data_IF_192884261472
#
_entry.id   IF_192884261472
#
_cell.length_a   1.000
_cell.length_b   1.000
_cell.length_c   1.000
_cell.angle_alpha   90.00
_cell.angle_beta   90.00
_cell.angle_gamma   90.00
#
_symmetry.space_group_name_H-M   'P 1'
#
loop_
_entity.id
_entity.type
_entity.pdbx_description
1 polymer ?
#
# COMPACT_ATOMS: atom_id res chain seq x y z
N UNK A 1 -0.11 47.89 -11.06
CA UNK A 1 0.51 46.63 -10.61
C UNK A 1 0.74 46.05 -12.16
N UNK A 2 2.12 46.21 -11.49
CA UNK A 2 3.32 45.43 -12.73
C UNK A 2 3.76 44.05 -12.40
N UNK A 3 3.74 43.02 -13.21
CA UNK A 3 4.67 41.90 -12.70
C UNK A 3 5.63 41.54 -13.99
N UNK A 4 6.70 41.11 -13.76
CA UNK A 4 8.11 41.04 -15.07
C UNK A 4 8.43 39.50 -14.56
N UNK A 5 8.62 39.07 -15.59
CA UNK A 5 9.28 37.39 -15.16
C UNK A 5 10.49 37.51 -15.90
N UNK A 6 11.63 37.04 -15.13
CA UNK A 6 13.26 36.63 -15.44
C UNK A 6 13.51 35.71 -15.12
N UNK A 7 14.02 34.99 -15.97
CA UNK A 7 14.34 33.39 -16.41
C UNK A 7 16.04 33.59 -15.86
N UNK A 8 15.98 33.04 -15.06
CA UNK A 8 18.28 33.10 -14.85
C UNK A 8 18.70 31.71 -15.65
N UNK A 9 18.03 30.82 -15.57
CA UNK A 9 18.81 29.53 -16.06
C UNK A 9 17.22 28.56 -16.74
N UNK A 10 18.12 27.38 -16.84
CA UNK A 10 16.81 26.45 -17.18
C UNK A 10 15.21 26.19 -16.11
N UNK A 11 15.89 26.40 -15.30
CA UNK A 11 15.75 25.86 -13.56
C UNK A 11 14.92 26.89 -12.74
N UNK A 12 15.70 28.34 -12.89
CA UNK A 12 15.15 29.17 -11.79
C UNK A 12 15.16 30.41 -12.62
N UNK A 13 13.87 30.91 -11.88
CA UNK A 13 13.52 32.50 -12.58
C UNK A 13 13.13 33.05 -11.24
N UNK A 14 13.19 34.46 -11.62
CA UNK A 14 12.87 35.69 -10.36
C UNK A 14 11.41 35.92 -11.32
N UNK A 15 10.38 36.21 -10.51
CA UNK A 15 8.98 37.23 -10.51
C UNK A 15 9.78 38.58 -9.76
N UNK A 16 9.26 39.58 -9.91
CA UNK A 16 9.10 40.95 -9.76
C UNK A 16 7.92 41.79 -9.81
N UNK A 17 7.48 42.02 -8.56
CA UNK A 17 6.44 42.45 -8.94
C UNK A 17 6.75 44.10 -8.08
N UNK A 18 5.96 45.34 -8.60
CA UNK A 18 6.20 46.20 -8.63
C UNK A 18 3.81 46.84 -8.63
N UNK A 19 3.83 47.33 -7.11
CA UNK A 19 2.34 47.90 -6.90
C UNK A 19 3.05 49.31 -6.28
N UNK A 20 2.02 50.30 -7.18
CA UNK A 20 1.93 51.19 -6.77
C UNK A 20 0.64 51.64 -5.80
N UNK A 21 0.65 53.07 -5.25
CA UNK A 21 -0.48 53.11 -4.25
C UNK A 21 -1.96 53.13 -5.02
N UNK A 22 -2.09 53.30 -6.66
CA UNK A 22 -3.53 52.98 -6.82
C UNK A 22 -4.20 51.46 -7.02
N UNK A 23 -2.72 50.48 -7.12
CA UNK A 23 -3.35 49.33 -7.03
C UNK A 23 -3.81 48.70 -5.85
N UNK A 24 -3.62 49.47 -4.46
CA UNK A 24 -4.07 49.04 -3.40
C UNK A 24 -4.93 50.03 -2.30
N UNK A 25 -5.19 50.90 -2.97
CA UNK A 25 -5.64 52.10 -2.10
C UNK A 25 -7.10 51.81 -1.57
N UNK A 26 -7.83 51.61 -3.03
CA UNK A 26 -8.90 51.57 -2.45
C UNK A 26 -9.55 49.91 -1.78
N UNK A 27 -8.81 48.94 -1.79
CA UNK A 27 -8.75 48.05 -1.76
C UNK A 27 -8.57 48.18 0.43
N UNK A 28 -7.57 49.05 0.58
CA UNK A 28 -7.26 49.35 1.77
C UNK A 28 -8.60 50.10 2.63
N UNK A 29 -9.13 51.28 1.90
CA UNK A 29 -10.53 52.03 2.35
C UNK A 29 -11.10 51.12 2.68
N UNK A 30 -11.43 50.23 1.78
CA UNK A 30 -12.65 48.85 1.72
C UNK A 30 -12.20 48.20 3.08
N UNK A 31 -11.36 47.58 2.88
CA UNK A 31 -11.08 46.89 4.13
C UNK A 31 -11.18 47.63 6.10
N UNK A 32 -10.81 49.15 5.78
CA UNK A 32 -11.25 50.17 6.71
C UNK A 32 -12.31 50.39 7.08
N UNK A 33 -13.65 50.79 6.02
CA UNK A 33 -14.64 50.33 6.67
C UNK A 33 -15.25 49.45 6.76
N UNK A 34 -14.90 48.22 6.63
CA UNK A 34 -15.52 47.10 7.21
C UNK A 34 -15.31 46.75 8.78
N UNK A 35 -13.72 46.74 8.97
CA UNK A 35 -13.21 46.90 10.32
C UNK A 35 -14.22 48.12 11.10
N UNK A 36 -14.39 49.54 10.61
CA UNK A 36 -15.09 50.16 11.25
C UNK A 36 -16.81 50.17 11.35
N UNK A 37 -17.37 49.51 10.59
CA UNK A 37 -18.82 48.12 10.24
C UNK A 37 -18.69 47.16 12.13
N UNK A 38 -17.49 46.04 12.04
CA UNK A 38 -17.43 45.14 12.68
C UNK A 38 -16.86 45.33 14.06
N UNK A 39 -16.29 46.36 14.28
CA UNK A 39 -14.97 46.94 15.77
C UNK A 39 -16.34 47.85 16.05
N UNK A 40 -16.45 47.53 17.32
CA UNK A 40 -17.23 48.84 18.15
C UNK A 40 -15.64 49.83 18.28
N UNK A 41 -15.57 50.87 18.44
CA UNK A 41 -14.32 51.66 19.20
C UNK A 41 -14.86 52.98 20.00
N UNK A 42 -14.04 52.78 20.92
CA UNK A 42 -14.86 54.06 22.61
C UNK A 42 -15.29 55.28 22.11
N UNK A 43 -16.11 55.98 21.79
CA UNK A 43 -17.65 56.92 21.68
C UNK A 43 -17.83 56.89 20.74
N UNK A 44 -17.71 56.00 19.83
CA UNK A 44 -18.40 55.43 18.32
C UNK A 44 -19.31 54.64 18.21
N UNK A 45 -20.77 54.67 17.59
CA UNK A 45 -21.50 53.59 17.63
C UNK A 45 -20.97 52.51 16.10
N UNK A 46 -20.80 51.21 16.01
CA UNK A 46 -20.40 50.31 15.28
C UNK A 46 -20.86 51.24 13.65
N UNK A 47 -20.06 51.07 12.45
CA UNK A 47 -20.11 51.55 11.27
C UNK A 47 -20.32 53.32 11.54
N UNK A 48 -20.31 54.36 12.31
CA UNK A 48 -20.22 55.40 12.50
C UNK A 48 -18.93 55.56 12.76
N UNK A 49 -17.86 55.24 12.45
CA UNK A 49 -16.18 55.89 13.26
C UNK A 49 -15.54 56.36 11.48
N UNK A 50 -14.94 58.19 12.59
CA UNK A 50 -14.94 58.70 10.78
C UNK A 50 -13.21 57.79 10.40
N UNK A 51 -13.45 57.69 9.10
CA UNK A 51 -12.26 57.15 8.22
C UNK A 51 -11.04 57.78 8.97
N UNK A 52 -10.80 59.04 9.17
CA UNK A 52 -9.69 59.48 9.50
C UNK A 52 -8.42 58.79 10.89
N UNK A 53 -9.65 58.34 11.84
CA UNK A 53 -9.49 57.73 13.10
C UNK A 53 -9.26 56.01 13.00
N UNK A 54 -10.08 55.78 11.49
CA UNK A 54 -9.56 54.03 11.43
C UNK A 54 -8.41 53.99 10.53
N UNK A 55 -7.96 55.26 9.86
CA UNK A 55 -6.34 55.25 9.20
C UNK A 55 -5.24 55.52 9.94
N UNK A 56 -5.63 56.56 11.49
CA UNK A 56 -4.59 56.16 12.31
C UNK A 56 -4.70 55.34 12.99
N UNK A 57 -5.68 54.68 13.23
CA UNK A 57 -5.31 53.28 14.30
C UNK A 57 -4.76 52.19 13.56
N UNK A 58 -5.45 51.64 12.24
CA UNK A 58 -5.04 50.41 11.53
C UNK A 58 -4.67 50.24 10.37
N UNK A 59 -4.21 51.99 9.61
CA UNK A 59 -4.26 52.13 8.61
C UNK A 59 -2.83 51.88 8.09
N UNK A 60 -1.77 51.45 8.55
CA UNK A 60 -1.13 51.15 8.37
C UNK A 60 -1.05 48.85 8.26
N UNK A 61 -1.47 49.00 9.15
CA UNK A 61 -1.73 47.37 9.74
C UNK A 61 -2.46 46.79 8.39
N UNK A 62 -3.29 47.42 8.04
CA UNK A 62 -4.31 46.89 6.73
C UNK A 62 -3.49 47.32 5.45
N UNK A 63 -2.62 48.62 5.61
CA UNK A 63 -2.11 48.10 4.11
C UNK A 63 -1.24 47.49 3.63
N UNK A 64 -0.56 46.74 4.68
CA UNK A 64 0.55 46.01 4.94
C UNK A 64 -0.41 44.27 4.83
N UNK A 65 -1.41 44.38 5.18
CA UNK A 65 -2.21 43.34 4.85
C UNK A 65 -2.94 42.91 3.81
N UNK A 66 -3.04 44.02 2.76
CA UNK A 66 -3.91 44.03 1.52
C UNK A 66 -2.10 44.25 0.81
N UNK A 67 -1.77 44.92 0.60
CA UNK A 67 -0.08 44.19 -0.13
C UNK A 67 0.01 43.40 -0.27
N UNK A 68 0.56 42.52 0.99
CA UNK A 68 0.89 41.77 0.78
C UNK A 68 0.20 39.93 0.38
N UNK A 69 -1.58 40.64 0.29
CA UNK A 69 -2.22 39.62 0.04
C UNK A 69 -2.34 39.90 -1.86
N UNK A 70 -2.32 41.38 -2.17
CA UNK A 70 -1.92 41.28 -3.67
C UNK A 70 -0.64 40.58 -4.49
N UNK A 71 0.41 40.82 -3.40
CA UNK A 71 1.78 40.25 -3.89
C UNK A 71 1.41 38.74 -4.34
N UNK A 72 1.15 37.93 -3.53
CA UNK A 72 0.98 36.62 -2.97
C UNK A 72 -0.10 36.38 -4.19
N UNK A 73 -1.40 37.09 -4.65
CA UNK A 73 -2.18 36.58 -5.75
C UNK A 73 -1.82 36.99 -6.98
N UNK A 74 -1.27 38.21 -7.08
CA UNK A 74 -0.22 38.38 -8.46
C UNK A 74 0.67 37.33 -8.70
N UNK A 75 1.72 36.67 -7.83
CA UNK A 75 2.40 35.59 -8.24
C UNK A 75 1.87 34.39 -8.45
N UNK A 76 0.69 33.74 -7.63
CA UNK A 76 0.37 32.69 -8.30
C UNK A 76 -0.54 32.96 -9.62
N UNK A 77 -1.70 34.15 -9.85
CA UNK A 77 -2.11 34.83 -10.93
C UNK A 77 -0.92 34.79 -12.38
N UNK A 78 0.36 34.94 -12.35
CA UNK A 78 1.01 35.02 -13.22
C UNK A 78 1.69 33.86 -13.46
N UNK A 79 1.61 33.10 -12.85
CA UNK A 79 2.16 31.53 -12.86
C UNK A 79 1.46 30.57 -13.83
N UNK A 80 0.06 30.91 -12.91
CA UNK A 80 -1.39 30.48 -14.11
C UNK A 80 -1.43 30.81 -15.50
N UNK A 81 -1.60 32.34 -15.20
CA UNK A 81 -1.58 32.84 -16.55
C UNK A 81 -0.99 32.52 -17.93
N UNK A 82 1.12 32.33 -17.47
CA UNK A 82 1.66 32.05 -18.33
C UNK A 82 2.23 30.04 -18.38
N UNK A 83 1.29 29.74 -17.81
CA UNK A 83 1.41 28.14 -17.67
C UNK A 83 2.73 27.64 -17.70
N UNK A 84 3.04 28.29 -16.36
CA UNK A 84 4.65 28.32 -16.10
C UNK A 84 4.88 27.12 -15.10
N UNK A 85 5.44 26.10 -15.38
CA UNK A 85 5.95 24.42 -14.90
C UNK A 85 6.69 24.90 -13.18
N UNK A 86 5.61 25.13 -12.46
CA UNK A 86 6.99 25.65 -11.14
C UNK A 86 7.20 23.89 -10.45
N UNK A 87 8.10 24.19 -9.75
CA UNK A 87 8.69 22.95 -8.67
C UNK A 87 8.82 23.51 -7.67
N UNK A 88 8.10 23.53 -6.57
CA UNK A 88 8.06 23.97 -4.94
C UNK A 88 7.51 25.00 -5.02
N UNK A 89 7.19 26.13 -4.21
CA UNK A 89 6.32 27.14 -3.82
C UNK A 89 7.47 28.56 -4.42
N UNK A 90 7.07 29.69 -4.62
CA UNK A 90 7.87 31.02 -4.89
C UNK A 90 8.36 31.15 -3.61
N UNK A 91 9.74 31.86 -3.30
CA UNK A 91 10.64 31.94 -1.98
C UNK A 91 10.57 33.30 -2.75
N UNK A 92 9.85 34.14 -1.43
CA UNK A 92 10.75 35.65 -1.26
C UNK A 92 11.71 36.12 -1.13
N UNK A 93 12.32 36.84 -1.71
CA UNK A 93 13.51 37.71 -1.26
C UNK A 93 13.70 38.28 0.04
N UNK A 94 15.10 37.72 0.65
CA UNK A 94 15.15 38.33 2.28
C UNK A 94 14.78 40.12 2.39
N UNK A 95 15.39 40.99 1.11
CA UNK A 95 15.51 42.02 1.00
C UNK A 95 13.80 42.72 0.84
N UNK A 96 12.77 41.76 0.73
CA UNK A 96 11.16 42.29 0.79
C UNK A 96 11.42 42.93 1.59
N UNK A 97 11.25 43.68 1.92
CA UNK A 97 10.81 45.17 3.15
C UNK A 97 9.12 46.19 2.72
N UNK A 98 8.17 46.46 3.42
CA UNK A 98 7.55 47.19 3.28
C UNK A 98 7.79 48.58 4.51
N UNK A 99 8.32 49.27 3.65
CA UNK A 99 9.25 50.48 5.00
C UNK A 99 7.99 51.80 4.93
N UNK A 100 7.82 52.13 5.93
CA UNK A 100 6.76 53.20 6.53
C UNK A 100 7.09 54.40 5.29
N UNK A 101 6.09 54.90 5.10
CA UNK A 101 5.80 56.12 4.40
C UNK A 101 6.36 56.08 2.73
N UNK A 102 6.45 54.74 2.09
CA UNK A 102 6.70 54.64 0.86
C UNK A 102 5.13 54.05 0.41
N UNK A 103 4.29 54.77 -1.11
CA UNK A 103 3.71 53.93 -1.77
C UNK A 103 3.76 53.01 -2.76
N UNK A 104 4.86 53.35 -3.35
CA UNK A 104 5.40 52.15 -4.35
C UNK A 104 6.12 50.66 -3.50
N UNK A 105 5.87 49.99 -3.92
CA UNK A 105 6.90 48.30 -3.62
C UNK A 105 6.86 47.43 -4.13
N UNK A 106 8.71 47.25 -4.38
CA UNK A 106 9.09 45.76 -5.24
C UNK A 106 9.36 44.90 -4.50
N UNK A 107 8.50 43.76 -4.97
CA UNK A 107 9.19 42.62 -4.59
C UNK A 107 9.37 41.58 -4.92
N UNK A 108 10.39 40.63 -4.81
CA UNK A 108 10.60 39.82 -5.70
C UNK A 108 11.01 38.49 -4.98
N UNK A 109 10.56 37.14 -5.71
CA UNK A 109 10.62 36.26 -5.59
C UNK A 109 11.14 35.32 -6.58
N UNK A 110 12.17 34.07 -6.09
CA UNK A 110 12.98 33.44 -6.84
C UNK A 110 11.81 31.81 -7.08
N UNK A 111 11.68 31.89 -8.23
CA UNK A 111 10.81 30.77 -8.85
C UNK A 111 11.74 29.33 -9.09
N UNK A 112 11.50 28.28 -8.78
CA UNK A 112 11.64 27.20 -9.54
C UNK A 112 11.37 26.26 -10.52
N UNK A 113 11.76 26.48 -11.75
CA UNK A 113 10.89 25.89 -12.92
C UNK A 113 11.53 23.93 -13.53
N UNK A 114 10.16 23.51 -13.38
CA UNK A 114 10.54 22.35 -14.00
C UNK A 114 11.20 21.87 -15.16
N UNK A 115 12.62 21.19 -15.01
CA UNK A 115 13.60 21.13 -16.16
C UNK A 115 12.31 20.62 -17.22
N UNK A 116 12.47 20.81 -18.92
CA UNK A 116 12.39 19.80 -19.64
C UNK A 116 13.33 18.85 -19.82
N UNK A 117 12.25 17.47 -19.70
CA UNK A 117 12.88 15.90 -19.66
C UNK A 117 12.77 15.77 -20.97
N UNK A 118 13.55 15.51 -22.09
CA UNK A 118 13.50 14.65 -23.25
C UNK A 118 13.42 12.81 -22.74
N UNK A 119 12.45 12.24 -22.48
CA UNK A 119 12.24 10.82 -21.86
C UNK A 119 13.14 10.26 -23.02
N UNK A 120 14.25 9.78 -22.74
CA UNK A 120 15.02 8.78 -24.16
C UNK A 120 14.30 6.90 -23.99
N UNK A 121 12.98 6.58 -23.97
CA UNK A 121 13.04 5.56 -23.94
C UNK A 121 12.99 5.24 -25.38
N UNK A 122 14.08 3.98 -25.66
CA UNK A 122 14.00 3.60 -26.80
C UNK A 122 15.10 2.28 -26.81
N UNK A 123 15.20 1.36 -28.11
CA UNK A 123 15.48 0.31 -28.19
C UNK A 123 16.87 0.14 -27.75
N UNK A 124 17.69 1.12 -27.69
CA UNK A 124 19.14 1.52 -26.84
C UNK A 124 19.14 1.06 -25.48
N UNK A 125 18.11 1.11 -24.88
CA UNK A 125 18.09 0.76 -23.15
C UNK A 125 17.59 -0.58 -23.63
N UNK A 126 18.68 -1.15 -22.56
CA UNK A 126 18.68 -2.41 -22.36
C UNK A 126 18.39 -2.50 -20.74
N UNK A 127 16.93 -3.47 -20.57
CA UNK A 127 16.47 -3.54 -19.33
C UNK A 127 16.40 -5.22 -18.53
N UNK A 128 17.28 -5.71 -17.46
CA UNK A 128 16.87 -6.90 -17.56
C UNK A 128 15.33 -7.56 -17.08
N UNK A 129 14.90 -8.75 -17.89
CA UNK A 129 13.97 -9.04 -17.31
C UNK A 129 13.80 -10.78 -16.96
N UNK A 130 13.72 -11.09 -16.09
CA UNK A 130 13.75 -12.20 -15.17
C UNK A 130 12.68 -13.13 -15.75
N UNK A 131 12.43 -14.71 -15.93
CA UNK A 131 11.76 -15.63 -15.60
C UNK A 131 12.03 -16.20 -14.99
N UNK A 132 11.12 -16.79 -14.41
CA UNK A 132 11.13 -17.92 -13.15
C UNK A 132 10.84 -18.87 -13.80
N UNK A 133 11.61 -20.10 -13.67
CA UNK A 133 11.39 -21.71 -14.32
C UNK A 133 10.81 -21.99 -13.42
N UNK A 134 9.64 -22.71 -14.33
CA UNK A 134 8.19 -23.61 -13.38
C UNK A 134 8.60 -25.30 -13.53
N UNK A 135 9.24 -25.78 -12.37
CA UNK A 135 9.87 -26.98 -12.33
C UNK A 135 8.39 -27.73 -12.14
N UNK A 136 8.88 -29.23 -12.95
CA UNK A 136 7.73 -30.00 -12.73
C UNK A 136 7.98 -30.53 -10.88
N UNK A 137 8.53 -30.19 -10.44
CA UNK A 137 8.20 -30.58 -9.14
C UNK A 137 7.85 -29.22 -8.02
N UNK A 138 7.76 -28.13 -8.73
CA UNK A 138 6.87 -26.83 -8.27
C UNK A 138 5.11 -27.36 -8.56
N UNK A 139 4.99 -27.97 -10.21
CA UNK A 139 3.40 -28.79 -10.34
C UNK A 139 2.78 -29.57 -9.72
N UNK A 140 3.68 -30.71 -9.16
CA UNK A 140 3.09 -31.53 -8.70
C UNK A 140 3.22 -31.33 -6.59
N UNK A 141 3.60 -30.17 -6.18
CA UNK A 141 3.35 -29.53 -4.79
C UNK A 141 2.14 -28.77 -5.00
N UNK A 142 2.12 -28.10 -6.18
CA UNK A 142 0.45 -27.18 -6.14
C UNK A 142 -0.85 -28.24 -6.60
N UNK A 143 -0.59 -29.21 -7.36
CA UNK A 143 -1.68 -30.43 -7.60
C UNK A 143 -1.62 -30.79 -6.14
N UNK A 144 -0.94 -31.30 -5.54
CA UNK A 144 -0.96 -32.11 -4.13
C UNK A 144 -1.42 -30.98 -2.88
N UNK A 145 -1.27 -29.79 -3.24
CA UNK A 145 -2.29 -29.06 -1.96
C UNK A 145 -2.99 -28.77 -2.41
N UNK A 146 -3.55 -28.27 -4.12
CA UNK A 146 -5.01 -28.51 -4.70
C UNK A 146 -5.49 -29.57 -4.22
N UNK A 147 -5.28 -30.88 -4.56
CA UNK A 147 -5.60 -31.92 -3.87
C UNK A 147 -6.25 -32.43 -2.32
N UNK A 148 -5.53 -31.32 -1.45
CA UNK A 148 -5.67 -31.42 -0.06
C UNK A 148 -6.62 -30.63 0.19
N UNK A 149 -6.74 -29.91 -0.44
CA UNK A 149 -7.91 -28.76 -0.32
C UNK A 149 -9.46 -28.93 -0.94
N UNK A 150 -9.12 -29.65 -1.73
CA UNK A 150 -10.64 -30.09 -2.26
C UNK A 150 -10.90 -31.76 -1.89
N UNK A 151 -10.13 -32.08 -1.18
CA UNK A 151 -10.11 -33.59 -0.26
C UNK A 151 -11.78 -33.55 0.37
N UNK A 152 -11.80 -34.02 1.13
CA UNK A 152 -12.83 -34.83 1.79
C UNK A 152 -12.36 -35.89 3.31
N UNK A 153 -12.91 -34.98 4.10
CA UNK A 153 -13.06 -35.64 5.54
C UNK A 153 -13.78 -37.32 5.63
N UNK A 154 -12.63 -38.25 5.68
CA UNK A 154 -13.58 -39.44 6.04
C UNK A 154 -12.52 -40.44 6.66
N UNK A 155 -13.36 -41.65 6.98
CA UNK A 155 -12.72 -42.29 8.04
C UNK A 155 -11.41 -42.98 7.89
N UNK A 156 -10.54 -42.64 8.89
CA UNK A 156 -9.07 -43.03 8.42
C UNK A 156 -9.17 -44.45 9.74
N UNK A 157 -7.92 -44.86 9.08
CA UNK A 157 -7.79 -46.26 10.16
C UNK A 157 -6.59 -46.48 11.39
N UNK A 158 -5.53 -45.32 11.05
CA UNK A 158 -4.37 -44.75 11.63
C UNK A 158 -4.48 -43.28 12.06
N UNK A 159 -4.05 -42.19 13.11
CA UNK A 159 -3.88 -41.32 13.06
C UNK A 159 -2.98 -40.75 12.43
N UNK A 160 -2.96 -39.84 11.23
CA UNK A 160 -2.34 -38.90 10.57
C UNK A 160 -2.36 -37.55 11.44
N UNK A 161 -0.64 -36.67 10.94
CA UNK A 161 -0.73 -35.44 11.97
C UNK A 161 -1.82 -34.73 11.48
N UNK A 162 -2.67 -34.59 11.20
CA UNK A 162 -3.76 -34.20 10.81
C UNK A 162 -4.92 -34.57 11.07
N UNK A 163 -5.42 -35.49 11.81
CA UNK A 163 -6.22 -36.26 12.19
C UNK A 163 -6.79 -35.45 12.70
N UNK A 164 -8.24 -35.70 12.31
CA UNK A 164 -9.51 -35.32 13.87
C UNK A 164 -10.00 -36.78 14.72
N UNK A 165 -9.79 -36.96 15.67
CA UNK A 165 -9.85 -38.03 16.64
C UNK A 165 -10.86 -37.43 17.70
N UNK A 166 -12.16 -38.91 17.83
CA UNK A 166 -13.22 -38.94 18.48
C UNK A 166 -13.06 -39.73 19.39
N UNK A 167 -13.62 -39.87 20.82
CA UNK A 167 -13.53 -40.92 21.70
C UNK A 167 -13.80 -40.30 22.77
N UNK A 168 -13.51 -41.02 23.75
CA UNK A 168 -14.39 -41.21 25.02
C UNK A 168 -12.80 -40.59 25.97
N UNK A 169 -12.76 -39.18 26.79
CA UNK A 169 -12.25 -38.82 27.56
C UNK A 169 -12.44 -39.21 29.21
N UNK A 170 -11.25 -39.57 30.05
CA UNK A 170 -11.46 -39.66 31.06
C UNK A 170 -10.92 -39.40 32.31
N UNK A 171 -11.17 -38.46 33.23
CA UNK A 171 -10.22 -38.63 34.35
C UNK A 171 -9.15 -39.50 34.94
N UNK A 172 -7.80 -39.09 35.12
CA UNK A 172 -7.12 -40.35 35.51
C UNK A 172 -6.64 -39.75 37.25
N UNK A 173 -6.73 -41.13 38.37
CA UNK A 173 -5.66 -40.92 39.27
C UNK A 173 -4.68 -40.69 39.33
N UNK A 174 -3.52 -40.33 40.34
CA UNK A 174 -2.32 -40.21 40.42
C UNK A 174 -1.93 -41.59 40.33
N UNK A 175 -2.59 -42.71 40.64
CA UNK A 175 -1.77 -44.10 39.95
C UNK A 175 -2.35 -44.67 38.93
N UNK A 176 -2.79 -43.68 37.67
CA UNK A 176 -3.49 -44.13 36.17
C UNK A 176 -5.03 -45.32 36.07
N UNK A 177 -5.43 -45.37 37.01
CA UNK A 177 -6.87 -45.67 37.26
C UNK A 177 -8.01 -44.70 37.28
N UNK A 178 -8.70 -44.65 36.40
CA UNK A 178 -9.96 -44.13 36.20
C UNK A 178 -10.49 -43.75 37.63
N UNK A 179 -10.73 -42.39 37.55
CA UNK A 179 -11.25 -41.99 38.61
C UNK A 179 -12.74 -41.71 38.45
N UNK A 180 -13.25 -42.29 39.66
CA UNK A 180 -14.99 -42.93 40.02
C UNK A 180 -15.79 -41.79 39.56
N UNK A 181 -15.12 -40.97 40.65
CA UNK A 181 -16.43 -39.38 39.96
C UNK A 181 -15.78 -38.27 39.47
N UNK A 182 -14.56 -38.87 38.32
CA UNK A 182 -13.94 -37.52 37.26
C UNK A 182 -15.03 -37.39 36.66
N UNK A 183 -14.16 -36.10 35.10
CA UNK A 183 -14.97 -35.88 34.22
C UNK A 183 -14.67 -37.19 33.32
N UNK A 184 -15.61 -37.21 32.65
CA UNK A 184 -15.75 -37.98 31.67
C UNK A 184 -16.26 -37.41 30.47
N UNK A 185 -16.24 -37.13 29.48
CA UNK A 185 -16.15 -37.11 28.04
C UNK A 185 -16.92 -38.09 26.80
N UNK A 186 -18.09 -38.40 26.71
CA UNK A 186 -18.39 -39.77 25.59
C UNK A 186 -18.31 -39.15 24.54
N UNK A 187 -17.93 -38.09 24.14
CA UNK A 187 -17.79 -37.65 22.49
C UNK A 187 -16.85 -36.48 22.68
N UNK A 188 -15.83 -37.18 23.03
CA UNK A 188 -14.75 -36.09 23.32
C UNK A 188 -13.99 -35.77 21.47
N UNK A 189 -13.45 -34.82 21.12
CA UNK A 189 -13.04 -34.65 19.59
C UNK A 189 -11.90 -33.74 20.18
N UNK A 190 -10.71 -34.45 19.54
CA UNK A 190 -9.38 -33.76 19.73
C UNK A 190 -8.61 -33.87 18.07
N UNK A 191 -8.04 -32.77 18.11
CA UNK A 191 -7.37 -32.53 16.85
C UNK A 191 -5.72 -31.94 17.32
N UNK A 192 -4.99 -33.62 17.49
CA UNK A 192 -3.01 -33.08 18.06
C UNK A 192 -2.79 -32.39 17.08
N UNK A 193 -3.12 -31.58 16.21
CA UNK A 193 -2.08 -31.27 15.47
C UNK A 193 -2.06 -29.45 16.09
N UNK A 194 -3.43 -29.45 16.50
CA UNK A 194 -3.11 -27.60 17.45
C UNK A 194 -3.11 -28.42 18.51
N UNK A 195 -2.67 -28.78 19.49
CA UNK A 195 -1.22 -29.03 20.75
C UNK A 195 -0.17 -28.25 20.44
N UNK A 196 -0.02 -27.30 21.78
CA UNK A 196 0.97 -26.81 21.81
C UNK A 196 2.59 -27.26 22.07
N UNK A 197 2.37 -28.44 22.39
CA UNK A 197 3.27 -29.57 23.18
C UNK A 197 3.79 -30.74 21.94
N UNK A 198 4.90 -31.05 21.68
CA UNK A 198 5.13 -31.64 20.41
C UNK A 198 5.35 -32.82 21.34
N UNK A 199 5.01 -33.04 22.57
CA UNK A 199 5.53 -34.06 23.11
C UNK A 199 4.27 -35.12 23.33
N UNK A 200 3.50 -34.01 23.81
CA UNK A 200 1.70 -34.72 23.86
C UNK A 200 1.23 -35.30 22.08
N UNK A 201 1.32 -34.11 21.26
CA UNK A 201 1.11 -34.31 19.66
C UNK A 201 1.14 -35.77 19.32
N UNK A 202 3.10 -36.53 19.65
CA UNK A 202 3.67 -37.90 19.42
C UNK A 202 2.74 -39.13 19.83
N UNK A 203 2.40 -38.79 21.38
CA UNK A 203 1.58 -39.60 22.04
C UNK A 203 0.18 -40.49 20.98
N UNK A 204 -0.26 -39.68 19.95
CA UNK A 204 -1.10 -39.84 18.96
C UNK A 204 -0.87 -40.24 17.62
N UNK A 205 0.29 -40.08 17.70
CA UNK A 205 0.94 -40.85 16.28
C UNK A 205 0.75 -42.20 15.82
N UNK A 206 0.44 -42.26 15.01
CA UNK A 206 0.11 -43.88 14.40
C UNK A 206 -0.48 -44.65 15.63
N UNK A 207 -1.73 -44.39 16.05
CA UNK A 207 -3.54 -44.96 17.29
C UNK A 207 -4.08 -45.27 15.99
N UNK A 208 -4.89 -46.43 17.18
CA UNK A 208 -5.89 -46.89 15.81
C UNK A 208 -7.14 -46.62 17.02
N UNK A 209 -7.95 -46.75 15.84
CA UNK A 209 -9.75 -47.11 16.77
C UNK A 209 -9.47 -48.43 17.93
N UNK A 210 -10.63 -48.01 18.81
CA UNK A 210 -9.95 -48.71 20.05
C UNK A 210 -8.47 -49.00 20.83
N UNK A 211 -7.55 -47.88 20.97
CA UNK A 211 -6.40 -47.59 21.49
C UNK A 211 -6.74 -46.88 22.16
N UNK A 212 -6.19 -46.53 23.21
CA UNK A 212 -6.31 -45.74 24.70
C UNK A 212 -5.08 -45.10 24.92
N UNK A 213 -4.92 -43.98 24.50
CA UNK A 213 -3.75 -42.65 24.82
C UNK A 213 -4.10 -42.32 26.07
N UNK A 214 -3.01 -41.90 27.09
CA UNK A 214 -2.98 -41.35 28.40
C UNK A 214 -2.35 -40.12 27.96
N UNK A 215 -2.94 -38.78 28.18
CA UNK A 215 -2.58 -37.59 27.68
C UNK A 215 -2.69 -36.55 28.87
N UNK A 216 -1.77 -35.28 28.24
CA UNK A 216 -2.54 -34.16 29.75
C UNK A 216 -3.21 -32.82 28.97
N UNK A 217 -3.96 -32.83 28.72
CA UNK A 217 -5.26 -31.71 28.58
C UNK A 217 -4.42 -30.38 28.84
N UNK A 218 -3.84 -29.83 30.21
CA UNK A 218 -2.92 -28.59 30.55
C UNK A 218 -1.85 -28.79 29.49
N UNK A 219 -0.85 -29.77 29.69
CA UNK A 219 0.33 -29.61 28.94
C UNK A 219 0.13 -29.28 27.24
N UNK A 220 -1.20 -29.94 26.57
CA UNK A 220 -1.48 -29.68 25.38
C UNK A 220 -1.60 -28.62 24.88
N UNK A 221 -2.13 -27.72 26.06
CA UNK A 221 -2.59 -26.49 25.47
C UNK A 221 -2.47 -25.35 26.13
N UNK A 222 -0.83 -25.45 26.71
CA UNK A 222 -0.29 -24.63 27.99
C UNK A 222 -1.39 -24.27 28.49
N UNK A 223 -1.91 -24.74 29.30
CA UNK A 223 -2.88 -24.29 30.42
C UNK A 223 -4.44 -23.56 29.63
N UNK A 224 -4.33 -23.46 29.04
CA UNK A 224 -5.45 -22.56 28.18
C UNK A 224 -6.58 -22.79 28.81
N UNK A 225 -7.17 -22.49 29.40
CA UNK A 225 -8.58 -22.48 30.10
C UNK A 225 -9.54 -22.73 29.02
N UNK A 226 -9.77 -21.70 27.85
CA UNK A 226 -10.75 -21.84 27.13
C UNK A 226 -10.83 -22.97 26.60
N UNK A 227 -9.41 -23.48 25.72
CA UNK A 227 -8.77 -24.70 25.36
C UNK A 227 -9.92 -26.10 26.50
N UNK A 228 -8.80 -25.80 27.35
CA UNK A 228 -9.35 -26.88 28.44
C UNK A 228 -10.79 -27.14 28.75
N UNK A 229 -11.80 -25.74 28.90
CA UNK A 229 -12.97 -25.70 29.28
C UNK A 229 -13.59 -26.43 27.85
N UNK A 230 -13.17 -26.47 27.03
CA UNK A 230 -14.01 -26.90 25.65
C UNK A 230 -13.67 -28.31 25.27
N UNK A 231 -11.83 -28.57 25.55
CA UNK A 231 -11.81 -30.17 25.48
C UNK A 231 -12.51 -31.00 26.44
N UNK A 232 -12.44 -31.00 27.43
CA UNK A 232 -13.25 -31.33 28.75
C UNK A 232 -14.86 -31.27 29.13
N UNK A 233 -15.30 -30.38 28.41
CA UNK A 233 -16.56 -29.65 28.51
C UNK A 233 -17.24 -29.45 30.17
N UNK A 234 -16.33 -28.77 30.26
CA UNK A 234 -16.32 -28.07 31.89
C UNK A 234 -16.87 -26.88 32.21
N UNK A 235 -17.44 -26.11 32.82
CA UNK A 235 -16.96 -24.41 33.43
C UNK A 235 -15.61 -24.27 33.46
N UNK A 236 -15.30 -23.43 32.85
CA UNK A 236 -13.79 -22.68 32.83
C UNK A 236 -13.58 -21.78 34.22
N UNK A 237 -14.40 -21.99 35.51
CA UNK A 237 -13.65 -21.78 36.39
C UNK A 237 -13.55 -22.78 37.54
N UNK A 238 -13.31 -24.24 36.74
CA UNK A 238 -13.39 -25.89 37.37
C UNK A 238 -11.88 -26.38 36.84
N UNK A 239 -11.74 -25.67 35.50
CA UNK A 239 -10.65 -26.30 34.46
C UNK A 239 -9.01 -26.23 35.76
N UNK A 240 -8.74 -25.22 36.68
CA UNK A 240 -7.53 -25.50 37.68
C UNK A 240 -7.83 -26.30 38.42
N UNK A 241 -9.07 -27.13 38.63
CA UNK A 241 -9.26 -28.55 40.00
C UNK A 241 -8.23 -29.48 39.07
N UNK A 242 -8.49 -29.67 37.20
CA UNK A 242 -8.63 -30.92 36.42
C UNK A 242 -7.61 -30.88 35.64
N UNK A 243 -6.17 -30.82 35.98
CA UNK A 243 -4.78 -30.74 35.03
C UNK A 243 -4.11 -32.02 35.36
N UNK A 244 -4.74 -32.62 35.85
CA UNK A 244 -4.32 -34.00 35.73
C UNK A 244 -4.17 -34.58 34.25
N UNK A 245 -3.94 -35.82 34.02
CA UNK A 245 -3.62 -36.83 33.50
C UNK A 245 -5.35 -37.42 32.94
N UNK A 246 -5.38 -37.60 31.30
CA UNK A 246 -6.75 -38.36 31.37
C UNK A 246 -6.13 -39.39 30.15
N UNK A 247 -7.07 -40.57 30.23
CA UNK A 247 -7.34 -41.34 28.98
C UNK A 247 -8.20 -40.92 27.78
N UNK A 248 -7.68 -40.88 27.12
CA UNK A 248 -8.45 -40.73 25.31
C UNK A 248 -8.42 -42.01 24.78
N UNK A 249 -9.84 -43.04 24.88
CA UNK A 249 -9.93 -44.21 23.84
C UNK A 249 -10.62 -43.72 22.36
N UNK A 250 -10.17 -43.81 21.81
CA UNK A 250 -10.12 -43.74 20.17
C UNK A 250 -11.03 -44.70 19.73
N UNK A 251 -12.36 -43.99 19.20
CA UNK A 251 -13.43 -44.61 18.38
C UNK A 251 -13.58 -44.49 16.96
N UNK A 252 -13.12 -43.36 16.71
CA UNK A 252 -12.92 -42.70 15.39
C UNK A 252 -11.98 -41.70 14.88
N UNK A 253 -11.22 -42.32 13.88
CA UNK A 253 -10.28 -41.57 13.13
C UNK A 253 -11.17 -40.77 11.84
N UNK A 254 -10.64 -39.39 11.73
CA UNK A 254 -11.36 -38.83 10.84
C UNK A 254 -9.80 -37.56 9.98
N UNK A 255 -9.46 -38.73 8.91
CA UNK A 255 -8.24 -37.94 7.89
C UNK A 255 -9.11 -36.93 6.38
N UNK A 256 -8.39 -36.32 6.54
CA UNK A 256 -8.70 -35.10 5.24
C UNK A 256 -7.65 -36.44 4.29
N UNK A 257 -8.98 -37.01 3.07
CA UNK A 257 -8.82 -37.86 2.08
C UNK A 257 -8.37 -36.66 0.64
N UNK A 258 -7.11 -37.02 0.18
CA UNK A 258 -6.96 -35.94 -0.74
C UNK A 258 -8.15 -36.02 -1.73
N UNK A 259 -8.70 -35.01 -2.59
CA UNK A 259 -9.31 -35.60 -3.57
C UNK A 259 -8.59 -36.78 -4.72
N UNK A 260 -9.42 -37.29 -5.17
CA UNK A 260 -8.94 -38.87 -6.63
C UNK A 260 -8.68 -37.36 -7.93
N UNK A 261 -7.80 -37.92 -8.63
CA UNK A 261 -7.69 -37.24 -9.63
C UNK A 261 -9.09 -37.61 -10.80
N UNK A 262 -9.83 -37.05 -10.67
CA UNK A 262 -10.94 -37.25 -11.53
C UNK A 262 -11.08 -35.82 -11.92
N UNK A 263 -12.55 -36.20 -12.87
CA UNK A 263 -13.50 -35.14 -13.70
C UNK A 263 -13.74 -33.69 -12.62
N UNK A 264 -14.59 -34.29 -11.67
CA UNK A 264 -14.38 -33.48 -10.76
C UNK A 264 -13.24 -32.35 -10.22
N UNK A 265 -11.94 -33.32 -9.42
CA UNK A 265 -11.52 -32.75 -8.94
C UNK A 265 -10.67 -31.77 -10.12
N UNK A 266 -10.52 -31.66 -11.30
CA UNK A 266 -10.03 -31.11 -12.50
C UNK A 266 -10.47 -30.12 -12.63
N UNK A 267 -12.31 -29.86 -12.61
CA UNK A 267 -13.01 -28.71 -12.89
C UNK A 267 -13.07 -27.88 -11.95
N UNK A 268 -12.64 -28.01 -10.28
CA UNK A 268 -12.53 -27.25 -9.12
C UNK A 268 -10.82 -26.83 -9.15
N UNK A 269 -10.37 -27.52 -9.84
CA UNK A 269 -8.57 -26.89 -9.34
C UNK A 269 -7.90 -26.35 -10.81
N UNK A 270 -8.93 -26.27 -12.15
CA UNK A 270 -8.42 -25.38 -13.04
C UNK A 270 -9.53 -24.29 -13.48
N UNK A 271 -10.79 -25.27 -13.32
CA UNK A 271 -11.96 -24.80 -14.12
C UNK A 271 -12.35 -25.90 -14.67
N UNK A 272 -13.87 -25.58 -15.04
CA UNK A 272 -14.76 -26.53 -15.96
C UNK A 272 -14.31 -26.99 -17.31
N UNK A 273 -14.28 -27.81 -17.42
CA UNK A 273 -13.41 -28.29 -19.01
C UNK A 273 -12.10 -27.55 -19.68
N UNK A 274 -11.37 -27.77 -18.67
CA UNK A 274 -9.94 -27.37 -18.63
C UNK A 274 -8.64 -28.23 -19.04
N UNK A 275 -8.86 -29.11 -18.27
CA UNK A 275 -8.31 -30.68 -18.38
C UNK A 275 -9.26 -31.89 -18.03
N UNK A 276 -8.50 -32.95 -18.88
CA UNK A 276 -9.55 -34.28 -19.21
C UNK A 276 -8.64 -35.29 -18.11
N UNK A 277 -7.56 -34.68 -17.92
CA UNK A 277 -6.61 -36.12 -17.83
C UNK A 277 -5.59 -35.38 -16.68
N UNK A 278 -4.42 -36.27 -16.05
CA UNK A 278 -3.27 -35.42 -15.51
C UNK A 278 -2.57 -35.02 -16.52
N UNK A 279 -1.86 -35.53 -17.52
CA UNK A 279 -1.32 -34.76 -18.34
C UNK A 279 -1.84 -33.08 -18.44
N UNK A 280 -2.96 -32.99 -19.08
CA UNK A 280 -3.52 -31.38 -19.16
C UNK A 280 -4.06 -30.80 -17.79
N UNK A 281 -3.96 -31.46 -16.66
CA UNK A 281 -4.40 -30.68 -15.40
C UNK A 281 -2.60 -29.69 -15.24
N UNK A 282 -1.40 -30.99 -15.44
CA UNK A 282 -0.28 -30.56 -15.15
C UNK A 282 0.12 -29.34 -15.90
N UNK A 283 -0.06 -29.54 -16.68
CA UNK A 283 -0.30 -28.25 -18.42
C UNK A 283 -1.03 -26.60 -17.89
N UNK A 284 -2.08 -26.94 -17.16
CA UNK A 284 -2.73 -26.26 -16.57
C UNK A 284 -2.30 -24.97 -15.35
N UNK A 285 -2.45 -26.35 -14.95
CA UNK A 285 -1.52 -25.45 -13.34
C UNK A 285 -0.12 -24.90 -13.45
N UNK A 286 0.68 -25.59 -14.39
CA UNK A 286 1.79 -25.05 -14.91
C UNK A 286 1.37 -23.77 -15.71
N UNK A 287 0.49 -23.55 -16.58
CA UNK A 287 -0.07 -22.08 -17.13
C UNK A 287 -0.41 -21.00 -15.63
N UNK A 288 -1.00 -21.77 -14.97
CA UNK A 288 -1.42 -20.80 -13.69
C UNK A 288 -0.23 -20.05 -12.61
N UNK A 289 0.71 -21.53 -12.24
CA UNK A 289 1.89 -20.97 -11.71
C UNK A 289 2.63 -19.99 -12.46
N UNK A 290 2.96 -19.90 -13.92
CA UNK A 290 3.12 -19.08 -14.72
C UNK A 290 2.84 -17.47 -14.44
N UNK A 291 1.73 -17.80 -14.92
CA UNK A 291 1.28 -16.10 -14.57
C UNK A 291 1.17 -15.80 -13.52
N UNK A 292 1.34 -16.37 -12.05
CA UNK A 292 1.20 -15.97 -11.05
C UNK A 292 3.10 -15.29 -11.08
N UNK A 293 3.93 -15.91 -11.16
CA UNK A 293 5.32 -15.95 -11.19
C UNK A 293 5.29 -14.92 -12.05
N UNK A 294 5.07 -14.55 -13.28
CA UNK A 294 5.00 -13.30 -14.10
C UNK A 294 4.96 -12.20 -13.64
N UNK A 295 4.05 -11.77 -12.57
CA UNK A 295 3.70 -10.91 -11.23
C UNK A 295 5.03 -10.42 -11.11
N UNK A 296 5.84 -11.31 -10.45
CA UNK A 296 6.61 -11.06 -9.45
C UNK A 296 8.34 -10.62 -10.76
N UNK A 297 7.97 -11.41 -12.20
CA UNK A 297 8.63 -11.25 -12.74
C UNK A 297 8.25 -9.27 -13.48
N UNK A 298 7.20 -9.00 -13.81
CA UNK A 298 7.27 -7.62 -14.19
C UNK A 298 7.00 -6.81 -12.85
N UNK A 299 7.15 -6.98 -11.51
CA UNK A 299 7.07 -6.30 -10.25
C UNK A 299 8.96 -5.71 -10.56
N UNK A 300 9.51 -7.26 -10.75
CA UNK A 300 11.04 -6.45 -10.41
C UNK A 300 11.78 -5.85 -11.85
N UNK A 301 11.01 -6.02 -13.01
CA UNK A 301 10.85 -5.14 -14.32
C UNK A 301 10.87 -3.88 -13.62
N UNK A 302 10.03 -3.29 -13.17
CA UNK A 302 9.84 -2.02 -12.76
C UNK A 302 10.81 -1.43 -12.08
N UNK A 303 11.82 -2.04 -11.06
CA UNK A 303 12.71 -1.71 -10.37
C UNK A 303 13.85 -1.52 -10.75
N UNK A 304 14.47 -2.81 -11.59
CA UNK A 304 15.57 -2.42 -12.63
C UNK A 304 15.35 -1.35 -14.01
N UNK A 305 13.94 -1.28 -14.26
CA UNK A 305 13.70 -0.41 -15.39
C UNK A 305 13.99 1.04 -14.62
N UNK A 306 13.43 1.28 -13.78
CA UNK A 306 13.24 2.61 -13.23
C UNK A 306 14.98 3.05 -12.64
N UNK A 307 15.85 1.97 -12.22
CA UNK A 307 17.04 1.71 -12.17
C UNK A 307 18.03 2.35 -13.25
N UNK A 308 17.88 1.74 -14.54
CA UNK A 308 18.77 1.87 -15.59
C UNK A 308 18.48 2.79 -16.47
N UNK A 309 17.15 3.79 -16.32
CA UNK A 309 16.81 5.06 -16.92
C UNK A 309 17.22 5.89 -16.11
N UNK A 310 17.30 5.76 -14.64
CA UNK A 310 18.06 6.86 -13.89
C UNK A 310 19.27 6.96 -14.31
N UNK A 311 19.87 6.02 -14.36
CA UNK A 311 21.22 5.87 -14.42
C UNK A 311 21.83 6.78 -15.99
N UNK A 312 20.77 6.39 -16.58
CA UNK A 312 21.00 7.36 -17.86
C UNK A 312 20.69 8.68 -18.07
N UNK A 313 19.43 9.02 -17.44
CA UNK A 313 18.90 10.30 -17.63
C UNK A 313 18.49 10.78 -16.75
N UNK A 314 19.42 10.16 -15.45
CA UNK A 314 19.05 10.93 -13.90
C UNK A 314 19.99 12.05 -13.98
N UNK A 315 20.62 12.48 -14.95
CA UNK A 315 21.54 13.60 -14.62
C UNK A 315 20.88 14.77 -14.72
N UNK A 316 19.67 15.26 -14.19
CA UNK A 316 18.59 16.58 -14.20
C UNK A 316 19.02 17.51 -13.29
N UNK A 317 18.97 18.49 -13.89
CA UNK A 317 19.45 20.27 -13.38
C UNK A 317 17.94 20.28 -12.22
N UNK A 318 18.06 20.72 -10.96
CA UNK A 318 16.84 21.26 -10.38
C UNK A 318 16.70 22.30 -9.59
N UNK A 319 15.76 23.00 -9.19
CA UNK A 319 16.03 24.33 -8.51
C UNK A 319 15.96 24.07 -7.58
N UNK A 320 17.50 23.55 -6.79
CA UNK A 320 17.60 23.37 -5.48
C UNK A 320 17.52 23.80 -4.57
N UNK A 321 17.58 24.87 -4.83
CA UNK A 321 18.01 26.28 -3.70
C UNK A 321 16.23 26.05 -3.03
N UNK A 322 14.85 26.83 -4.54
CA UNK A 322 13.65 26.63 -3.92
C UNK A 322 13.39 25.27 -3.33
N UNK A 323 13.51 24.34 -4.01
CA UNK A 323 12.89 23.21 -3.51
C UNK A 323 13.27 22.61 -1.70
N UNK A 324 14.76 22.94 -1.57
CA UNK A 324 14.92 22.79 -0.39
C UNK A 324 14.55 23.34 0.69
N UNK A 325 14.11 25.23 0.30
CA UNK A 325 13.18 25.94 1.54
C UNK A 325 12.01 25.71 1.33
N UNK A 326 11.43 24.89 0.09
CA UNK A 326 9.93 24.49 0.55
C UNK A 326 9.48 23.36 1.02
N UNK A 327 10.56 22.58 1.24
CA UNK A 327 11.00 21.31 2.41
C UNK A 327 11.19 21.10 3.89
N UNK A 328 11.74 22.86 3.75
CA UNK A 328 12.06 22.96 5.33
C UNK A 328 10.78 23.70 6.07
N UNK A 329 9.90 24.32 5.02
CA UNK A 329 8.56 24.78 5.70
C UNK A 329 7.30 23.99 5.39
N UNK A 330 7.86 22.76 4.99
CA UNK A 330 6.59 21.61 5.25
C UNK A 330 6.93 21.06 6.32
N UNK A 331 8.59 20.46 6.92
CA UNK A 331 8.20 19.65 7.66
C UNK A 331 9.46 20.30 8.86
N UNK A 332 8.77 20.84 9.99
CA UNK A 332 9.64 20.83 11.15
C UNK A 332 10.78 20.59 11.49
N UNK A 333 11.15 19.16 11.04
CA UNK A 333 12.23 18.55 11.28
C UNK A 333 13.40 18.94 10.59
N UNK A 334 13.32 19.75 9.49
CA UNK A 334 13.68 20.09 8.59
C UNK A 334 14.64 21.52 8.36
N UNK A 335 15.74 21.54 9.15
CA UNK A 335 16.73 22.92 8.64
C UNK A 335 17.81 23.16 7.85
N UNK A 336 18.68 24.30 7.94
CA UNK A 336 19.60 24.71 7.12
C UNK A 336 20.81 23.83 7.01
N UNK A 337 20.87 22.77 8.59
CA UNK A 337 21.95 21.95 8.27
C UNK A 337 21.51 20.47 8.31
N UNK A 338 20.71 20.12 7.88
CA UNK A 338 20.15 18.83 7.79
C UNK A 338 19.61 18.66 6.35
N UNK A 339 19.54 19.71 5.97
CA UNK A 339 18.57 19.81 4.61
C UNK A 339 19.05 19.33 3.08
N UNK A 340 20.49 18.86 3.49
CA UNK A 340 21.31 18.82 1.75
C UNK A 340 20.68 16.78 1.97
N UNK A 341 21.50 16.70 3.21
CA UNK A 341 21.63 15.09 3.42
C UNK A 341 19.79 14.88 2.80
N UNK A 342 18.95 15.25 3.52
CA UNK A 342 17.31 14.67 3.46
C UNK A 342 16.55 14.67 1.44
N UNK A 343 17.30 16.13 1.27
CA UNK A 343 17.00 16.71 -0.21
C UNK A 343 17.91 15.43 -0.55
N UNK A 344 19.31 15.21 -0.57
CA UNK A 344 19.38 13.74 -1.37
C UNK A 344 19.03 12.60 -1.68
N UNK A 345 18.26 12.41 -0.48
CA UNK A 345 17.54 11.05 -0.84
C UNK A 345 16.08 11.38 -1.50
N UNK A 346 15.21 12.51 -1.59
CA UNK A 346 13.80 12.78 -1.96
C UNK A 346 14.43 13.17 -3.59
N UNK A 347 15.52 13.36 -3.81
CA UNK A 347 16.10 14.19 -5.32
C UNK A 347 15.71 12.82 -6.60
N UNK A 348 16.50 11.86 -6.04
CA UNK A 348 16.01 10.47 -6.83
C UNK A 348 14.27 9.75 -6.94
N UNK A 349 14.24 10.69 -6.02
CA UNK A 349 12.11 10.20 -6.38
C UNK A 349 11.85 11.27 -7.15
N UNK A 350 12.10 12.41 -7.23
CA UNK A 350 11.52 13.66 -7.60
C UNK A 350 11.68 13.74 -9.07
N UNK A 351 13.22 13.09 -9.40
CA UNK A 351 13.47 13.24 -11.00
C UNK A 351 13.26 12.00 -11.32
N UNK A 352 12.74 10.69 -11.38
CA UNK A 352 11.94 9.54 -11.32
C UNK A 352 10.42 10.09 -11.64
N UNK A 353 10.14 11.10 -11.02
CA UNK A 353 8.50 11.63 -10.74
C UNK A 353 8.80 12.26 -12.55
N UNK A 354 9.11 13.30 -12.75
CA UNK A 354 9.40 14.24 -13.82
C UNK A 354 9.88 13.68 -14.93
N UNK A 355 10.55 12.10 -14.95
CA UNK A 355 10.82 11.40 -15.88
C UNK A 355 9.42 10.45 -16.41
N UNK A 356 8.96 10.01 -15.69
CA UNK A 356 7.88 9.41 -15.49
C UNK A 356 6.58 10.81 -16.35
N UNK A 357 6.53 11.60 -16.27
CA UNK A 357 5.77 12.87 -16.44
C UNK A 357 6.26 13.04 -18.39
N UNK A 358 7.01 12.90 -18.41
CA UNK A 358 7.81 13.13 -19.69
C UNK A 358 7.26 11.87 -20.63
N UNK A 359 7.68 10.51 -19.88
CA UNK A 359 7.34 9.35 -20.79
C UNK A 359 5.53 9.56 -21.05
N UNK A 360 4.92 10.04 -19.94
CA UNK A 360 3.33 10.09 -20.67
C UNK A 360 3.30 11.15 -21.20
N UNK A 361 3.40 12.29 -21.25
CA UNK A 361 3.67 13.62 -22.70
C UNK A 361 4.08 12.97 -23.64
N UNK A 362 4.80 12.07 -23.87
CA UNK A 362 5.84 11.85 -25.19
C UNK A 362 4.98 10.43 -25.54
N UNK A 363 4.39 9.78 -24.50
CA UNK A 363 3.47 8.40 -25.34
C UNK A 363 1.73 9.29 -25.21
N UNK A 364 1.58 9.98 -25.02
CA UNK A 364 -0.01 10.10 -24.89
C UNK A 364 -0.55 9.04 -24.11
N UNK A 365 0.32 8.98 -22.77
CA UNK A 365 -0.39 8.01 -22.21
C UNK A 365 -1.66 8.47 -21.16
N UNK A 366 -3.19 7.88 -21.27
CA UNK A 366 -4.27 8.52 -20.92
C UNK A 366 -4.72 7.25 -20.05
N UNK A 367 -5.42 7.33 -19.15
CA UNK A 367 -6.54 6.19 -17.91
C UNK A 367 -7.53 6.49 -18.23
N UNK A 368 -7.94 5.69 -18.91
CA UNK A 368 -9.41 4.96 -18.74
C UNK A 368 -10.72 4.70 -17.77
N UNK A 369 -11.89 4.73 -17.74
CA UNK A 369 -12.64 3.99 -16.66
C UNK A 369 -11.84 2.65 -16.74
N UNK A 370 -11.95 2.06 -17.85
CA UNK A 370 -11.82 0.20 -17.92
C UNK A 370 -10.52 0.02 -17.26
N UNK A 371 -9.38 1.54 -17.51
CA UNK A 371 -8.05 1.01 -16.60
C UNK A 371 -8.09 0.81 -15.05
N UNK A 372 -9.03 1.78 -14.60
CA UNK A 372 -9.18 2.14 -13.68
C UNK A 372 -10.24 0.85 -12.40
N UNK A 373 -10.89 0.00 -13.40
CA UNK A 373 -12.37 -0.50 -12.81
C UNK A 373 -11.12 -1.70 -13.17
N UNK A 374 -10.15 -1.98 -13.75
CA UNK A 374 -9.41 -3.32 -13.75
C UNK A 374 -8.36 -3.44 -12.74
N UNK A 375 -7.68 -1.97 -12.53
CA UNK A 375 -6.91 -1.84 -10.87
C UNK A 375 -8.13 -1.98 -9.57
N UNK A 376 -9.05 -1.99 -9.75
CA UNK A 376 -10.24 -2.15 -8.73
C UNK A 376 -10.45 -3.79 -8.79
N UNK A 377 -10.60 -4.44 -9.89
CA UNK A 377 -11.12 -5.71 -9.97
C UNK A 377 -9.49 -6.52 -9.33
N UNK A 378 -8.37 -6.15 -9.60
CA UNK A 378 -7.30 -6.69 -9.33
C UNK A 378 -7.12 -6.72 -7.71
N UNK A 379 -7.19 -5.18 -7.11
CA UNK A 379 -6.98 -5.07 -5.63
C UNK A 379 -8.44 -6.19 -4.89
N UNK A 380 -9.52 -5.78 -5.25
CA UNK A 380 -10.61 -6.78 -4.69
C UNK A 380 -10.26 -8.91 -5.15
N UNK A 381 -9.94 -9.06 -5.91
CA UNK A 381 -9.16 -10.55 -6.13
C UNK A 381 -8.13 -10.32 -5.01
N UNK A 382 -7.02 -9.48 -4.83
CA UNK A 382 -5.96 -9.79 -4.15
C UNK A 382 -6.96 -9.79 -2.56
N UNK A 383 -7.41 -8.86 -2.40
CA UNK A 383 -7.92 -8.62 -0.96
C UNK A 383 -8.75 -10.28 -0.01
N UNK A 384 -9.65 -10.68 -1.27
CA UNK A 384 -10.72 -11.78 -1.58
C UNK A 384 -9.68 -13.03 -1.48
N UNK A 385 -8.79 -13.12 -2.10
CA UNK A 385 -8.09 -14.42 -2.00
C UNK A 385 -7.37 -15.04 -0.99
N UNK A 386 -7.12 -13.95 -0.19
CA UNK A 386 -6.56 -14.15 1.20
C UNK A 386 -7.60 -14.93 2.09
N UNK A 387 -9.32 -14.80 1.95
CA UNK A 387 -9.56 -16.00 2.95
C UNK A 387 -10.25 -17.48 2.05
N UNK A 388 -9.60 -17.66 0.86
CA UNK A 388 -10.24 -19.00 0.56
C UNK A 388 -11.12 -18.77 -0.63
N UNK A 389 -11.57 -17.99 -0.58
CA UNK A 389 -13.45 -18.07 -1.51
C UNK A 389 -12.89 -17.85 -2.78
N UNK A 390 -13.19 -19.42 -3.56
CA UNK A 390 -13.67 -18.91 -5.28
C UNK A 390 -14.89 -17.51 -5.35
N UNK A 391 -14.53 -16.68 -5.89
CA UNK A 391 -14.98 -15.49 -5.99
C UNK A 391 -15.94 -15.82 -7.55
N UNK A 392 -17.21 -15.84 -8.11
CA UNK A 392 -17.72 -15.14 -9.02
C UNK A 392 -17.57 -13.93 -9.97
N UNK A 393 -16.93 -13.94 -11.28
CA UNK A 393 -16.59 -12.60 -11.77
C UNK A 393 -17.48 -11.51 -11.25
N UNK A 394 -18.72 -12.05 -11.46
CA UNK A 394 -20.02 -10.99 -11.17
C UNK A 394 -19.79 -10.16 -9.74
N UNK A 395 -19.51 -10.79 -8.43
CA UNK A 395 -19.25 -10.56 -7.47
C UNK A 395 -17.28 -9.67 -7.31
N UNK A 396 -16.37 -9.86 -7.76
CA UNK A 396 -15.41 -8.77 -8.14
C UNK A 396 -16.44 -7.80 -8.45
N UNK A 397 -16.77 -7.81 -9.58
CA UNK A 397 -17.27 -7.13 -10.04
C UNK A 397 -17.72 -5.52 -9.81
N UNK A 398 -18.98 -6.13 -8.79
CA UNK A 398 -19.30 -5.40 -7.68
C UNK A 398 -18.95 -4.28 -6.89
N UNK A 399 -17.74 -5.65 -6.40
CA UNK A 399 -17.27 -4.93 -4.84
C UNK A 399 -16.15 -3.78 -5.67
N UNK A 400 -15.71 -4.15 -7.04
CA UNK A 400 -14.57 -3.66 -7.73
C UNK A 400 -15.28 -1.93 -8.04
N UNK A 401 -16.74 -1.96 -8.65
CA UNK A 401 -17.53 -0.60 -8.68
C UNK A 401 -17.65 0.20 -7.21
N UNK A 402 -17.63 -0.70 -5.84
CA UNK A 402 -17.94 0.11 -4.80
C UNK A 402 -17.00 0.71 -4.55
N UNK A 403 -15.37 -0.11 -4.78
CA UNK A 403 -14.00 0.57 -4.15
C UNK A 403 -13.84 1.18 -4.95
N UNK A 404 -14.50 1.72 -6.54
CA UNK A 404 -14.05 2.78 -7.21
C UNK A 404 -14.91 3.47 -7.13
N UNK A 405 -16.26 3.21 -6.59
CA UNK A 405 -16.86 4.80 -6.07
C UNK A 405 -16.45 5.65 -4.75
N UNK A 406 -15.51 5.48 -4.17
CA UNK A 406 -14.91 6.15 -2.67
C UNK A 406 -13.70 6.84 -3.83
N UNK A 407 -13.93 8.55 -3.72
CA UNK A 407 -13.25 9.37 -4.36
C UNK A 407 -11.48 9.20 -3.99
N UNK A 408 -11.37 8.36 -2.71
CA UNK A 408 -9.64 8.62 -2.48
C UNK A 408 -9.33 7.00 -2.35
N UNK A 409 -10.13 5.90 -3.28
CA UNK A 409 -9.48 5.11 -3.49
C UNK A 409 -9.57 4.88 -5.12
N UNK A 410 -10.48 5.91 -5.77
CA UNK A 410 -10.46 6.37 -7.04
C UNK A 410 -8.96 7.18 -7.61
N UNK A 411 -8.46 8.01 -7.05
CA UNK A 411 -7.02 8.66 -6.66
C UNK A 411 -6.15 7.72 -6.91
N UNK A 412 -6.38 6.59 -6.18
CA UNK A 412 -5.40 5.22 -6.15
C UNK A 412 -5.41 4.50 -6.51
N UNK A 413 -6.29 4.26 -7.61
CA UNK A 413 -7.02 3.15 -8.93
C UNK A 413 -6.12 3.99 -9.89
N UNK A 414 -6.49 5.13 -9.73
CA UNK A 414 -6.02 6.24 -10.90
C UNK A 414 -4.51 6.09 -11.41
N UNK A 415 -3.66 6.51 -10.25
CA UNK A 415 -2.70 6.34 -10.07
C UNK A 415 -1.65 4.98 -10.26
N UNK A 416 -2.08 4.13 -9.46
CA UNK A 416 -1.45 2.75 -10.17
C UNK A 416 -1.66 2.36 -11.63
N UNK A 417 -3.22 2.23 -12.37
CA UNK A 417 -2.95 2.32 -13.50
C UNK A 417 -2.41 3.24 -14.18
N UNK A 418 -2.26 4.15 -14.43
CA UNK A 418 -1.14 5.11 -14.80
C UNK A 418 0.07 4.85 -14.71
N UNK A 419 0.99 4.18 -13.42
CA UNK A 419 1.94 3.58 -13.43
C UNK A 419 2.15 2.46 -13.85
N UNK A 420 1.05 1.27 -14.33
CA UNK A 420 1.27 0.61 -15.12
C UNK A 420 1.22 0.78 -16.29
N UNK A 421 0.25 1.41 -16.81
CA UNK A 421 0.78 2.03 -17.97
C UNK A 421 1.96 2.80 -18.87
N UNK A 422 2.89 3.38 -17.89
CA UNK A 422 4.21 3.55 -17.80
C UNK A 422 5.04 2.58 -18.08
N UNK A 423 4.94 1.28 -16.75
CA UNK A 423 5.54 0.42 -16.86
C UNK A 423 5.37 -0.08 -18.23
N UNK A 424 4.58 -0.29 -18.56
CA UNK A 424 4.09 -1.15 -20.02
C UNK A 424 4.89 -0.35 -21.19
N UNK A 425 4.25 0.56 -21.53
CA UNK A 425 4.99 1.57 -22.54
C UNK A 425 6.58 1.00 -22.04
N UNK A 426 7.37 1.45 -21.15
CA UNK A 426 8.88 1.65 -20.97
C UNK A 426 9.21 0.22 -21.21
N UNK A 427 8.43 -0.99 -21.23
CA UNK A 427 8.93 -2.79 -21.31
C UNK A 427 8.17 -2.85 -23.03
N UNK A 428 7.58 -1.58 -23.51
CA UNK A 428 6.98 -2.10 -25.11
C UNK A 428 8.48 -1.64 -25.87
N UNK A 429 9.08 -0.90 -25.72
CA UNK A 429 9.60 0.57 -26.07
C UNK A 429 11.44 -0.15 -25.84
N UNK A 430 11.74 -0.38 -24.53
CA UNK A 430 13.07 -1.03 -24.41
C UNK A 430 13.35 -2.47 -25.11
N UNK A 431 14.45 -2.37 -25.19
CA UNK A 431 15.40 -4.00 -25.39
C UNK A 431 15.60 -5.16 -24.20
N UNK A 432 14.41 -5.44 -23.54
CA UNK A 432 14.62 -7.06 -22.91
C UNK A 432 15.93 -7.55 -23.07
N UNK A 433 16.42 -7.71 -21.53
CA UNK A 433 17.32 -8.81 -21.63
C UNK A 433 17.37 -10.07 -21.08
N UNK A 434 16.29 -11.13 -21.52
CA UNK A 434 15.48 -11.88 -21.10
C UNK A 434 16.73 -13.24 -20.27
N UNK A 435 16.33 -13.16 -18.97
CA UNK A 435 17.39 -13.97 -18.33
C UNK A 435 16.07 -14.99 -17.85
N UNK A 436 16.38 -16.29 -17.94
CA UNK A 436 15.69 -17.49 -16.52
C UNK A 436 16.26 -17.91 -15.52
N UNK A 437 15.85 -18.26 -14.42
CA UNK A 437 16.05 -17.91 -13.21
C UNK A 437 15.41 -19.18 -12.16
N UNK A 438 16.21 -19.84 -11.44
CA UNK A 438 15.41 -20.56 -10.69
C UNK A 438 14.59 -19.68 -9.54
N UNK A 439 13.52 -20.16 -8.89
CA UNK A 439 12.61 -18.98 -8.11
C UNK A 439 14.21 -18.86 -6.65
N UNK A 440 14.67 -19.52 -6.13
CA UNK A 440 16.01 -19.23 -5.58
C UNK A 440 16.99 -17.75 -5.61
N UNK A 441 17.18 -18.34 -6.80
CA UNK A 441 18.37 -17.53 -7.66
C UNK A 441 17.48 -16.29 -8.05
N UNK A 442 16.12 -15.56 -8.39
CA UNK A 442 15.44 -14.90 -8.38
C UNK A 442 15.27 -14.03 -6.93
N UNK A 443 14.75 -14.77 -6.05
CA UNK A 443 14.67 -14.49 -4.16
C UNK A 443 16.11 -13.97 -4.27
N UNK A 444 17.35 -14.09 -4.45
CA UNK A 444 18.52 -13.34 -4.12
C UNK A 444 18.87 -11.83 -4.64
N UNK A 445 17.95 -11.86 -6.19
CA UNK A 445 17.80 -10.25 -6.16
C UNK A 445 16.89 -9.32 -5.37
N UNK A 446 16.21 -9.85 -4.29
CA UNK A 446 16.56 -8.87 -3.29
C UNK A 446 17.08 -8.68 -2.19
N UNK A 447 17.93 -9.58 -2.00
CA UNK A 447 18.91 -9.58 -0.82
C UNK A 447 19.90 -8.90 -1.04
N UNK A 448 20.10 -8.20 -2.54
CA UNK A 448 21.59 -7.23 -3.12
C UNK A 448 20.65 -5.93 -2.96
N UNK A 449 19.79 -5.55 -2.67
CA UNK A 449 19.67 -4.05 -2.50
C UNK A 449 19.64 -3.67 -0.94
#
# INVERSE_FOLDING_TARGET
>A
MNVEFKKLDNVNGELIITLEEKDYADKVKKQLKEIGKNRPEPGFRAGHVPMAMLEKKYGQSVKYDVVNREIVDAVYDYIRDNNLRVLGQPVPDKNNELKDGETEFTFKFKVGLAPEIDAKIGKDIKVPYYTIEVTDDMVNQEIEALRKRFGVQGPGEVTEPDAVIKGVISELNPDGSVKEDGIVVDNGILAPIHFTSEEQKKLFEGKHPGDVVVFNPAASCNSNVTEMSSMLNIDKNDVDNHKGDFNFEIKEIIVLKPAELDQEFFDNAVGKDKAHNEAELKEAVKGIIKDQLKGESDYRFTIDARNVILQKEGNVQLPEEVLKHFLIQQNQQLNEENIDEEFSKIRTQLVWDLIKDAIVAKFNIEVSEDDIMNEARAAVYRQLSQYGAALSEEVIDRYAQEVARDQKNRDSLERNALNKKIYDTIKENVTLDNKELSIDDFRKLYAQQ
#
